data_IF_797268704845
#
_entry.id   IF_797268704845
#
_cell.length_a   1.000
_cell.length_b   1.000
_cell.length_c   1.000
_cell.angle_alpha   90.00
_cell.angle_beta   90.00
_cell.angle_gamma   90.00
#
_symmetry.space_group_name_H-M   'P 1'
#
loop_
_entity.id
_entity.type
_entity.pdbx_description
1 polymer ?
#
# COMPACT_ATOMS: atom_id res chain seq x y z
N UNK A 1 16.39 -10.88 9.58
CA UNK A 1 15.51 -10.46 10.71
C UNK A 1 14.16 -11.25 10.35
N UNK A 2 13.47 -11.28 10.98
CA UNK A 2 11.89 -11.73 10.96
C UNK A 2 10.84 -10.35 11.24
N UNK A 3 10.57 -9.90 10.85
CA UNK A 3 9.16 -8.89 11.04
C UNK A 3 7.76 -8.93 11.04
N UNK A 4 7.46 -9.21 11.89
CA UNK A 4 6.16 -9.40 11.73
C UNK A 4 5.30 -7.97 12.70
N UNK A 5 4.01 -7.81 12.28
CA UNK A 5 3.32 -6.41 12.61
C UNK A 5 1.82 -6.71 12.59
N UNK A 6 1.13 -6.50 13.46
CA UNK A 6 -0.23 -6.53 13.83
C UNK A 6 -1.05 -5.24 13.69
N UNK A 7 -2.31 -5.16 13.32
CA UNK A 7 -2.99 -3.63 13.76
C UNK A 7 -3.36 -3.92 15.18
N UNK A 8 -3.15 -3.22 16.00
CA UNK A 8 -3.53 -3.34 17.31
C UNK A 8 -4.41 -2.08 17.99
N UNK A 9 -5.51 -1.55 17.32
CA UNK A 9 -6.23 -0.46 17.53
C UNK A 9 -7.38 -0.32 16.87
N UNK A 10 -8.08 0.46 17.53
CA UNK A 10 -8.84 1.50 16.74
C UNK A 10 -8.13 2.04 15.75
N UNK A 11 -8.94 2.30 14.36
CA UNK A 11 -8.67 3.35 13.56
C UNK A 11 -9.79 4.72 14.02
N UNK A 12 -7.99 5.41 13.93
CA UNK A 12 -8.55 7.11 14.40
C UNK A 12 -8.58 7.99 13.17
N UNK A 13 -9.82 8.47 13.02
CA UNK A 13 -10.25 9.70 12.32
C UNK A 13 -9.42 11.45 12.35
N UNK A 14 -8.51 12.04 11.90
CA UNK A 14 -7.87 13.24 12.27
C UNK A 14 -8.32 14.36 10.64
N UNK A 15 -8.72 15.63 11.58
CA UNK A 15 -9.47 16.25 10.26
C UNK A 15 -8.19 17.12 9.64
N UNK A 16 -8.12 16.98 7.91
CA UNK A 16 -7.38 17.84 7.00
C UNK A 16 -7.34 19.28 7.27
N UNK A 17 -6.55 19.96 6.61
CA UNK A 17 -6.24 21.75 6.87
C UNK A 17 -7.57 21.73 5.50
N UNK A 18 -7.70 22.67 5.68
CA UNK A 18 -9.61 23.72 4.52
C UNK A 18 -8.70 23.55 3.20
N UNK A 19 -9.48 23.37 2.53
CA UNK A 19 -9.25 23.22 0.83
C UNK A 19 -8.71 21.41 1.03
N UNK A 20 -8.28 20.49 1.84
CA UNK A 20 -8.13 19.03 1.35
C UNK A 20 -9.39 18.03 1.52
N UNK A 21 -9.46 17.24 0.69
CA UNK A 21 -10.82 15.86 0.23
C UNK A 21 -10.50 14.87 1.64
N UNK A 22 -11.82 14.73 1.92
CA UNK A 22 -11.39 13.42 3.25
C UNK A 22 -11.11 13.79 4.85
N UNK A 23 -11.11 13.04 5.61
CA UNK A 23 -10.01 12.70 7.09
C UNK A 23 -8.71 11.95 6.82
N UNK A 24 -7.75 12.04 7.78
CA UNK A 24 -6.56 11.59 7.75
C UNK A 24 -7.01 10.56 8.82
N UNK A 25 -6.26 9.02 8.28
CA UNK A 25 -7.12 7.75 9.43
C UNK A 25 -5.63 7.54 9.85
N UNK A 26 -5.51 6.64 11.08
CA UNK A 26 -4.39 6.51 12.08
C UNK A 26 -4.51 4.76 12.41
N UNK A 27 -3.83 3.86 11.99
CA UNK A 27 -4.17 2.94 12.31
C UNK A 27 -3.04 2.65 12.75
N UNK A 28 -3.25 1.70 14.47
CA UNK A 28 -1.37 1.39 15.10
C UNK A 28 -1.34 0.23 14.90
N UNK A 29 0.16 -0.25 14.76
CA UNK A 29 0.56 -1.39 14.47
C UNK A 29 1.53 -1.77 15.42
N UNK A 30 2.02 -2.90 15.73
CA UNK A 30 2.20 -3.70 17.10
C UNK A 30 3.83 -3.59 17.69
N UNK A 31 4.44 -2.59 16.43
CA UNK A 31 5.29 -2.34 16.54
C UNK A 31 5.89 -1.18 15.58
N UNK A 32 7.27 -1.07 15.20
CA UNK A 32 7.77 0.02 14.27
C UNK A 32 8.50 -0.92 13.44
N UNK A 33 7.32 -0.68 12.00
CA UNK A 33 8.23 -1.61 11.06
C UNK A 33 9.50 -0.82 9.93
N UNK A 34 10.34 -1.66 9.52
CA UNK A 34 11.24 -1.27 8.82
C UNK A 34 11.03 -0.56 7.72
N UNK A 35 12.16 -0.15 6.58
CA UNK A 35 11.76 0.70 5.13
C UNK A 35 11.00 -0.09 4.46
N UNK A 36 11.54 -1.55 4.11
CA UNK A 36 11.05 -2.67 3.82
C UNK A 36 10.18 -2.95 3.66
N UNK A 37 9.86 -3.35 5.33
CA UNK A 37 7.91 -3.69 5.46
C UNK A 37 6.95 -2.34 5.18
N UNK A 38 7.81 -1.30 4.94
CA UNK A 38 6.51 -0.59 4.92
C UNK A 38 6.75 -0.47 3.04
N UNK A 39 7.63 -0.76 2.26
CA UNK A 39 7.37 -0.48 1.29
C UNK A 39 6.84 -1.51 0.51
N UNK A 40 7.13 -2.90 1.15
CA UNK A 40 6.25 -4.28 0.88
C UNK A 40 4.47 -3.64 1.05
N UNK A 41 4.06 -3.19 2.51
CA UNK A 41 2.48 -3.00 2.78
C UNK A 41 1.98 -1.85 1.92
N UNK A 42 2.98 -0.98 1.09
CA UNK A 42 2.64 0.19 0.83
C UNK A 42 2.10 -0.17 -0.73
N UNK A 43 3.16 -1.02 -1.38
CA UNK A 43 2.92 -1.75 -2.78
C UNK A 43 2.01 -3.00 -3.25
N UNK A 44 1.35 -3.68 -1.56
CA UNK A 44 0.33 -4.04 -1.75
C UNK A 44 -0.54 -3.87 -1.34
N UNK A 45 -0.61 -2.45 -0.43
CA UNK A 45 -2.03 -1.89 -0.35
C UNK A 45 -2.22 -1.23 -1.60
N UNK A 46 -1.47 -0.38 -2.48
CA UNK A 46 -1.86 0.24 -4.15
C UNK A 46 -2.56 -0.84 -4.80
N UNK A 47 -2.09 -2.31 -4.66
CA UNK A 47 -2.57 -3.03 -5.23
C UNK A 47 -4.17 -3.30 -4.91
N UNK A 48 -4.30 -3.30 -3.72
CA UNK A 48 -5.78 -4.20 -3.29
C UNK A 48 -6.91 -3.03 -3.26
N UNK A 49 -6.00 -1.73 -3.11
CA UNK A 49 -7.25 -0.24 -3.75
C UNK A 49 -7.18 -0.06 -5.58
N UNK A 50 -6.16 -0.56 -5.81
CA UNK A 50 -6.75 -0.69 -7.82
C UNK A 50 -7.36 -1.15 -7.90
N UNK A 51 -8.61 -0.74 -8.38
CA UNK A 51 -9.83 -1.26 -9.28
C UNK A 51 -11.61 -1.35 -8.20
N UNK A 52 -10.61 -0.32 -6.60
CA UNK A 52 -11.76 -0.47 -5.91
C UNK A 52 -12.41 1.13 -6.85
N UNK A 53 -13.54 1.34 -7.17
CA UNK A 53 -14.40 2.72 -7.52
C UNK A 53 -14.33 3.73 -6.35
N UNK A 54 -14.02 3.24 -4.57
CA UNK A 54 -14.12 4.27 -3.67
C UNK A 54 -13.05 4.42 -3.06
N UNK A 55 -11.69 5.03 -4.56
CA UNK A 55 -10.42 5.06 -3.34
C UNK A 55 -9.87 6.20 -4.42
N UNK A 56 -10.69 6.75 -5.05
CA UNK A 56 -10.12 7.55 -6.08
C UNK A 56 -9.20 9.10 -5.78
N UNK A 57 -9.47 9.21 -4.31
CA UNK A 57 -9.10 10.61 -3.78
C UNK A 57 -8.11 9.69 -2.83
N UNK A 58 -7.75 8.67 -2.86
CA UNK A 58 -6.72 8.34 -1.24
C UNK A 58 -5.33 8.43 -2.04
N UNK A 59 -4.62 8.89 -1.26
CA UNK A 59 -3.42 9.64 -1.53
C UNK A 59 -2.23 8.64 -0.65
N UNK A 60 -1.66 7.54 -1.52
CA UNK A 60 -0.86 6.35 -1.28
C UNK A 60 0.41 6.97 -1.25
N UNK A 61 1.02 7.95 -0.76
CA UNK A 61 2.45 7.57 -0.50
C UNK A 61 3.64 6.79 0.02
N UNK A 62 4.09 5.69 -0.86
CA UNK A 62 4.16 4.20 0.01
C UNK A 62 5.54 4.51 0.73
N UNK A 63 6.30 5.90 0.31
CA UNK A 63 7.29 6.04 1.50
C UNK A 63 6.88 6.95 2.98
N UNK A 64 5.80 6.99 2.74
CA UNK A 64 5.16 7.62 3.93
C UNK A 64 3.87 7.22 4.77
N UNK A 65 3.54 6.78 4.15
CA UNK A 65 2.50 5.59 4.68
C UNK A 65 2.39 4.70 6.03
N UNK A 66 3.79 4.49 6.24
CA UNK A 66 4.10 4.62 7.44
C UNK A 66 4.63 4.91 8.29
N UNK A 67 4.28 5.44 9.30
CA UNK A 67 4.92 6.93 10.68
C UNK A 67 5.37 5.81 11.66
N UNK A 68 6.17 5.49 11.58
CA UNK A 68 7.18 4.94 13.43
C UNK A 68 5.89 3.63 13.78
N UNK A 69 5.11 3.26 14.31
CA UNK A 69 4.18 3.05 14.81
C UNK A 69 3.04 2.89 13.83
N UNK A 70 2.78 3.79 13.29
CA UNK A 70 1.23 3.93 12.93
C UNK A 70 1.22 4.20 11.08
N UNK A 71 0.28 3.20 10.40
CA UNK A 71 -0.64 3.95 9.07
C UNK A 71 -1.06 4.60 9.08
N UNK A 72 -0.59 5.62 8.03
CA UNK A 72 -1.31 6.81 7.68
C UNK A 72 -2.09 6.93 6.40
N UNK A 73 -3.36 6.49 6.44
CA UNK A 73 -3.96 6.75 5.43
C UNK A 73 -4.92 8.56 4.68
N UNK A 74 -4.03 9.48 4.07
CA UNK A 74 -4.60 11.21 3.80
C UNK A 74 -5.83 10.80 2.53
N UNK A 75 -7.27 11.13 3.25
CA UNK A 75 -7.65 11.79 2.42
C UNK A 75 -9.26 10.67 2.21
N UNK A 76 -9.45 9.93 2.98
CA UNK A 76 -10.37 8.62 3.55
C UNK A 76 -11.87 9.23 3.13
N UNK A 77 -12.90 9.01 2.63
CA UNK A 77 -13.83 10.21 2.67
C UNK A 77 -14.92 8.64 3.44
N UNK A 78 -15.46 9.40 4.00
CA UNK A 78 -16.85 8.53 5.23
C UNK A 78 -17.38 7.19 4.42
N UNK A 79 -17.41 7.61 2.90
CA UNK A 79 -18.11 6.27 1.96
C UNK A 79 -17.20 5.33 1.66
N UNK A 80 -16.06 5.91 2.18
CA UNK A 80 -14.62 4.53 1.52
C UNK A 80 -14.30 3.93 2.82
N UNK A 81 -14.88 4.70 3.78
CA UNK A 81 -13.77 4.02 5.32
C UNK A 81 -14.10 2.34 5.62
N UNK A 82 -15.56 2.25 5.09
CA UNK A 82 -15.75 0.46 5.84
C UNK A 82 -15.03 -0.27 4.83
N UNK A 83 -14.66 -0.33 3.39
CA UNK A 83 -14.21 -0.45 2.51
C UNK A 83 -12.47 -0.65 3.03
N UNK A 84 -11.99 -0.09 3.79
CA UNK A 84 -10.65 0.01 3.83
C UNK A 84 -9.95 -1.13 4.76
N UNK A 85 -11.01 -1.67 5.72
CA UNK A 85 -10.65 -2.99 6.88
C UNK A 85 -10.17 -3.97 5.90
N UNK A 86 -10.75 -4.59 5.05
CA UNK A 86 -9.79 -6.24 4.33
C UNK A 86 -8.97 -5.33 3.56
N UNK A 87 -8.60 -4.56 2.48
CA UNK A 87 -6.80 -4.05 1.66
C UNK A 87 -6.11 -3.80 2.88
N UNK A 88 -6.30 -3.57 4.34
CA UNK A 88 -5.72 -3.40 5.27
C UNK A 88 -5.02 -4.77 6.05
N UNK A 89 -5.85 -5.26 6.08
CA UNK A 89 -5.45 -6.62 6.54
C UNK A 89 -4.91 -7.47 5.51
N UNK A 90 -5.12 -7.90 4.67
CA UNK A 90 -4.44 -8.09 3.28
C UNK A 90 -3.02 -7.15 3.36
N UNK A 91 -2.70 -6.50 3.58
CA UNK A 91 -1.69 -5.29 3.09
C UNK A 91 -0.30 -6.17 3.96
N UNK A 92 -1.30 -5.90 5.26
CA UNK A 92 0.04 -6.10 6.27
C UNK A 92 0.30 -7.86 6.70
N UNK A 93 -0.31 -8.80 6.09
CA UNK A 93 -0.41 -9.98 5.82
C UNK A 93 0.74 -10.01 5.02
N UNK A 94 0.66 -9.61 3.37
CA UNK A 94 1.74 -9.71 2.60
C UNK A 94 2.96 -9.15 2.81
N UNK A 95 2.73 -8.24 3.86
CA UNK A 95 4.04 -7.56 4.53
C UNK A 95 4.98 -8.02 5.46
N UNK A 96 4.33 -9.14 6.17
CA UNK A 96 4.80 -9.49 7.31
C UNK A 96 5.43 -10.68 6.08
N UNK A 97 4.75 -11.48 5.38
CA UNK A 97 5.28 -12.77 4.43
C UNK A 97 6.75 -12.25 3.70
N UNK A 98 6.45 -11.08 2.74
CA UNK A 98 7.82 -10.83 2.30
C UNK A 98 8.71 -10.52 3.00
N UNK A 99 8.47 -9.91 4.21
CA UNK A 99 9.50 -9.70 5.50
C UNK A 99 10.43 -11.17 5.97
N UNK A 100 9.61 -11.78 5.55
CA UNK A 100 9.54 -13.50 6.61
C UNK A 100 10.39 -14.38 4.88
N UNK A 101 9.60 -14.15 3.82
CA UNK A 101 10.32 -14.93 2.33
C UNK A 101 11.30 -14.38 1.34
N UNK A 102 11.43 -13.26 1.04
CA UNK A 102 11.96 -12.80 -0.13
C UNK A 102 13.66 -12.69 -0.10
N UNK A 103 14.15 -13.19 -0.92
CA UNK A 103 15.77 -12.81 -1.72
C UNK A 103 15.93 -11.33 -1.87
N UNK A 104 16.74 -10.68 -2.25
CA UNK A 104 17.08 -9.85 -3.31
C UNK A 104 16.25 -9.50 -4.11
N UNK A 105 15.21 -8.32 -4.47
CA UNK A 105 14.39 -8.11 -5.65
C UNK A 105 15.04 -8.77 -6.70
N UNK A 106 14.30 -9.47 -7.97
CA UNK A 106 14.83 -9.44 -9.06
C UNK A 106 15.24 -8.40 -9.43
N UNK A 107 16.52 -8.17 -10.40
CA UNK A 107 17.30 -7.41 -10.85
C UNK A 107 16.30 -6.81 -11.93
N UNK A 108 15.38 -5.50 -12.16
CA UNK A 108 15.43 -5.02 -13.08
C UNK A 108 15.18 -5.78 -14.64
N UNK A 109 14.25 -6.05 -15.03
CA UNK A 109 13.94 -6.67 -16.54
C UNK A 109 15.31 -5.48 -17.25
N UNK A 110 16.34 -6.04 -18.00
CA UNK A 110 16.67 -5.37 -18.66
C UNK A 110 16.23 -4.65 -19.92
N UNK A 111 16.30 -3.62 -21.30
CA UNK A 111 16.39 -2.58 -21.92
C UNK A 111 15.61 -4.22 -22.95
N UNK A 112 16.68 -5.09 -23.33
CA UNK A 112 16.88 -5.61 -23.79
C UNK A 112 15.21 -6.57 -23.80
N UNK A 113 15.19 -7.34 -22.72
CA UNK A 113 14.00 -8.10 -22.13
C UNK A 113 12.48 -6.99 -22.16
N UNK A 114 12.73 -5.90 -21.45
CA UNK A 114 11.42 -5.30 -22.26
C UNK A 114 10.93 -4.78 -23.41
N UNK A 115 12.46 -4.59 -24.37
CA UNK A 115 11.69 -4.69 -26.05
C UNK A 115 11.40 -6.01 -26.52
N UNK A 116 11.94 -7.25 -25.86
CA UNK A 116 10.87 -8.66 -26.61
C UNK A 116 9.82 -8.47 -26.05
N UNK A 117 9.07 -8.17 -24.74
CA UNK A 117 8.35 -7.99 -24.26
C UNK A 117 7.04 -6.80 -24.72
N UNK A 118 7.77 -6.00 -25.22
CA UNK A 118 6.72 -4.63 -26.07
C UNK A 118 6.66 -5.42 -27.18
N UNK A 119 7.51 -6.34 -28.72
CA UNK A 119 7.21 -6.76 -29.53
C UNK A 119 6.18 -7.90 -29.31
N UNK A 120 6.03 -8.75 -28.57
CA UNK A 120 4.71 -9.50 -28.12
C UNK A 120 3.30 -8.89 -27.77
N UNK A 121 3.33 -8.08 -27.41
CA UNK A 121 2.14 -7.09 -27.83
C UNK A 121 1.74 -6.12 -28.67
N UNK A 122 1.82 -6.89 -29.75
CA UNK A 122 1.98 -6.16 -31.30
C UNK A 122 0.22 -6.40 -31.06
N UNK A 123 -0.41 -5.33 -31.14
CA UNK A 123 -2.00 -4.70 -31.14
C UNK A 123 -2.12 -5.36 -32.42
N UNK A 124 -2.65 -6.23 -33.34
CA UNK A 124 -3.09 -6.44 -34.94
C UNK A 124 -4.03 -5.36 -35.13
N UNK A 125 -4.08 -4.42 -35.69
CA UNK A 125 -4.80 -3.66 -36.16
C UNK A 125 -5.40 -4.51 -37.45
N UNK A 126 -6.80 -4.06 -37.63
CA UNK A 126 -7.47 -5.22 -38.99
C UNK A 126 -8.71 -3.93 -38.70
#
# INVERSE_FOLDING_TARGET
MYEHYEIIGEARGEPRPAGCVGVRVRVRLSGHPSRRWAHAFGARLATELSGHAAVGHLRINTAEIVQGDEIVLDGVEPSEAPGLAQPLRLAVSSANEAATREPEPARNATQREADVIAGQISLTES
#
